data_IF_338279613107
#
_entry.id   IF_338279613107
#
_cell.length_a   1.000
_cell.length_b   1.000
_cell.length_c   1.000
_cell.angle_alpha   90.00
_cell.angle_beta   90.00
_cell.angle_gamma   90.00
#
_symmetry.space_group_name_H-M   'P 1'
#
loop_
_entity.id
_entity.type
_entity.pdbx_description
1 polymer ?
#
# COMPACT_ATOMS: atom_id res chain seq x y z
N UNK A 1 6.96 -7.40 -27.07
CA UNK A 1 7.35 -6.31 -27.29
C UNK A 1 6.87 -5.88 -26.38
N UNK A 2 6.17 -5.97 -25.70
CA UNK A 2 4.78 -5.38 -24.46
C UNK A 2 5.80 -4.65 -23.79
N UNK A 3 6.68 -4.95 -23.09
CA UNK A 3 7.71 -4.41 -22.77
C UNK A 3 7.99 -2.75 -23.13
N UNK A 4 8.32 -2.71 -24.32
CA UNK A 4 8.28 -1.14 -24.87
C UNK A 4 7.38 -0.72 -25.23
N UNK A 5 6.59 -1.40 -25.01
CA UNK A 5 4.85 -0.75 -25.48
C UNK A 5 4.65 0.07 -24.30
N UNK A 6 4.41 -1.28 -22.80
CA UNK A 6 4.57 -0.31 -21.61
C UNK A 6 5.38 0.89 -21.24
N UNK A 7 6.98 0.88 -21.63
CA UNK A 7 7.80 1.73 -21.52
C UNK A 7 6.75 3.13 -22.11
N UNK A 8 6.58 2.64 -23.25
CA UNK A 8 5.97 3.83 -24.02
C UNK A 8 4.49 4.27 -23.64
N UNK A 9 3.83 3.95 -22.46
CA UNK A 9 2.80 4.26 -21.75
C UNK A 9 3.04 4.76 -20.47
N UNK A 10 4.13 5.02 -20.06
CA UNK A 10 3.99 5.02 -18.42
C UNK A 10 3.93 6.52 -18.25
N UNK A 11 4.32 7.42 -18.90
CA UNK A 11 4.05 8.76 -18.88
C UNK A 11 2.86 9.18 -19.35
N UNK A 12 2.01 10.10 -19.32
CA UNK A 12 1.11 10.89 -19.83
C UNK A 12 -0.06 9.86 -20.57
N UNK A 13 0.08 8.43 -20.57
CA UNK A 13 -0.84 7.68 -21.05
C UNK A 13 -2.08 7.12 -20.57
N UNK A 14 -3.07 7.07 -20.96
CA UNK A 14 -4.05 6.64 -20.30
C UNK A 14 -4.12 5.48 -19.71
N UNK A 15 -4.85 5.35 -18.43
CA UNK A 15 -4.88 3.99 -17.72
C UNK A 15 -6.21 4.03 -17.16
N UNK A 16 -6.64 2.32 -17.06
CA UNK A 16 -8.03 2.62 -16.55
C UNK A 16 -7.84 3.15 -14.87
N UNK A 17 -9.16 3.73 -14.39
CA UNK A 17 -9.07 4.38 -13.34
C UNK A 17 -8.29 3.29 -11.84
N UNK A 18 -9.12 2.21 -11.91
CA UNK A 18 -8.28 1.32 -11.02
C UNK A 18 -6.91 1.06 -11.01
N UNK A 19 -6.21 0.79 -12.70
CA UNK A 19 -5.29 0.56 -12.23
C UNK A 19 -4.07 1.67 -12.26
N UNK A 20 -4.64 3.01 -12.45
CA UNK A 20 -4.14 4.43 -12.14
C UNK A 20 -3.97 4.61 -10.25
N UNK A 21 -5.20 4.03 -9.88
CA UNK A 21 -5.15 4.27 -8.46
C UNK A 21 -4.36 3.33 -7.81
N UNK A 22 -4.03 1.81 -8.49
CA UNK A 22 -3.19 0.79 -8.10
C UNK A 22 -1.91 1.57 -7.75
N UNK A 23 -1.41 1.92 -8.98
CA UNK A 23 -0.13 2.24 -9.30
C UNK A 23 0.27 4.16 -7.91
N UNK A 24 -0.80 4.64 -7.98
CA UNK A 24 -0.40 5.64 -6.99
C UNK A 24 0.06 5.40 -5.82
N UNK A 25 -0.44 4.21 -5.02
CA UNK A 25 -0.94 3.95 -3.95
C UNK A 25 0.53 3.00 -3.63
N UNK A 26 0.89 2.42 -4.78
CA UNK A 26 2.31 1.97 -4.49
C UNK A 26 3.29 2.62 -4.37
N UNK A 27 3.35 4.02 -5.23
CA UNK A 27 4.21 5.35 -4.95
C UNK A 27 4.21 5.67 -3.66
N UNK A 28 2.94 5.98 -3.52
CA UNK A 28 2.90 6.57 -1.66
C UNK A 28 3.50 5.56 -1.69
N UNK A 29 3.31 4.47 -0.91
CA UNK A 29 4.13 3.47 -0.21
C UNK A 29 5.49 3.73 0.06
N UNK A 30 5.93 3.41 -1.26
CA UNK A 30 7.29 3.59 -1.44
C UNK A 30 7.83 5.01 -0.77
N UNK A 31 7.43 6.35 -1.11
CA UNK A 31 7.72 7.74 -0.35
C UNK A 31 7.27 7.75 1.18
N UNK A 32 6.10 7.09 1.40
CA UNK A 32 5.94 7.04 3.28
C UNK A 32 6.78 6.34 3.76
N UNK A 33 7.44 4.88 3.66
CA UNK A 33 8.28 3.53 3.81
C UNK A 33 9.99 4.66 4.23
N UNK A 34 10.04 5.42 3.08
CA UNK A 34 11.19 5.84 2.50
C UNK A 34 11.49 7.25 3.43
N UNK A 35 10.51 8.09 3.75
CA UNK A 35 10.58 9.66 4.23
C UNK A 35 9.56 9.91 5.69
N UNK A 36 8.48 9.02 5.79
CA UNK A 36 7.59 9.19 7.19
C UNK A 36 6.60 9.71 6.40
N UNK A 37 5.86 9.47 6.75
CA UNK A 37 4.50 10.53 6.21
C UNK A 37 4.66 12.03 6.46
N UNK A 38 4.94 12.66 7.84
CA UNK A 38 5.78 14.31 7.74
C UNK A 38 6.49 14.78 6.72
N UNK A 39 7.21 14.25 6.35
CA UNK A 39 8.47 14.43 5.46
C UNK A 39 7.95 14.57 4.30
N UNK A 40 7.02 13.27 3.22
CA UNK A 40 6.83 13.14 2.24
C UNK A 40 5.32 14.43 1.86
N UNK A 41 5.83 14.47 0.43
CA UNK A 41 5.21 15.60 0.03
C UNK A 41 4.73 14.91 -1.19
N UNK A 42 3.50 15.66 -1.24
CA UNK A 42 2.01 15.20 -3.26
C UNK A 42 3.66 15.30 -4.04
N UNK A 43 3.94 16.00 -3.89
CA UNK A 43 5.60 16.32 -5.02
C UNK A 43 6.09 15.09 -5.23
N UNK A 44 6.08 14.71 -4.34
CA UNK A 44 7.19 13.65 -4.09
C UNK A 44 6.08 12.64 -4.55
N UNK A 45 5.15 12.37 -4.35
CA UNK A 45 4.87 11.24 -4.43
C UNK A 45 4.46 10.98 -6.40
N UNK A 46 3.54 12.03 -6.43
CA UNK A 46 3.28 12.71 -8.26
C UNK A 46 4.63 11.93 -8.82
N UNK A 47 5.54 12.73 -8.34
CA UNK A 47 7.17 12.17 -9.20
C UNK A 47 7.72 10.51 -9.18
N UNK A 48 7.36 10.05 -8.06
CA UNK A 48 7.93 8.46 -7.94
C UNK A 48 6.55 8.08 -8.83
N UNK A 49 5.66 8.50 -8.92
CA UNK A 49 4.02 7.57 -9.66
C UNK A 49 4.39 8.14 -11.38
N UNK A 50 5.22 8.77 -11.51
CA UNK A 50 5.24 9.82 -13.06
C UNK A 50 4.29 10.03 -13.57
N UNK A 51 2.84 10.78 -12.87
CA UNK A 51 2.24 11.34 -12.85
C UNK A 51 2.03 12.96 -12.50
N UNK A 52 1.44 13.64 -12.97
CA UNK A 52 1.16 15.35 -12.97
C UNK A 52 0.56 15.39 -11.34
N UNK A 53 0.74 16.39 -10.65
CA UNK A 53 0.07 16.64 -9.59
C UNK A 53 -1.48 16.84 -9.93
N UNK A 54 -1.99 17.79 -11.19
CA UNK A 54 -3.31 17.27 -11.13
C UNK A 54 -4.16 15.53 -11.45
N UNK A 55 -3.33 14.59 -11.73
CA UNK A 55 -3.38 13.56 -11.69
C UNK A 55 -3.42 12.87 -10.63
N UNK A 56 -3.28 12.86 -9.64
CA UNK A 56 -3.01 12.46 -8.81
C UNK A 56 -4.12 13.35 -7.12
N UNK A 57 -4.41 14.60 -7.36
CA UNK A 57 -5.27 14.52 -6.91
C UNK A 57 -6.92 14.50 -7.12
N UNK A 58 -7.22 14.40 -8.43
CA UNK A 58 -7.86 13.55 -9.01
C UNK A 58 -8.39 12.29 -8.72
N UNK A 59 -7.57 11.71 -7.97
CA UNK A 59 -7.52 10.22 -6.95
C UNK A 59 -7.95 10.64 -5.13
N UNK A 60 -6.89 11.64 -5.14
CA UNK A 60 -6.56 11.46 -3.53
C UNK A 60 -6.61 13.05 -3.22
N UNK A 61 -7.34 13.46 -2.66
CA UNK A 61 -7.27 15.00 -1.96
C UNK A 61 -6.42 15.14 -1.74
N UNK A 62 -5.85 14.33 -0.35
CA UNK A 62 -4.17 14.95 -0.09
C UNK A 62 -3.63 13.50 0.46
N UNK A 63 -2.50 13.94 1.26
CA UNK A 63 -1.59 13.09 1.51
C UNK A 63 -2.20 12.00 2.86
N UNK A 64 -3.34 12.82 3.94
CA UNK A 64 -3.98 11.85 4.48
C UNK A 64 -4.72 10.52 3.68
N UNK A 65 -5.40 11.03 3.01
CA UNK A 65 -6.59 10.02 2.25
C UNK A 65 -5.11 9.43 1.43
N UNK A 66 -4.54 9.40 1.24
CA UNK A 66 -3.66 8.69 0.47
C UNK A 66 -2.99 7.52 1.41
N UNK A 67 -2.68 8.12 2.53
CA UNK A 67 -2.24 6.85 3.60
C UNK A 67 -2.99 5.97 4.53
N UNK A 68 -4.39 6.94 4.21
CA UNK A 68 -5.43 5.61 5.13
C UNK A 68 -6.23 4.70 4.14
N UNK A 69 -5.97 4.68 2.58
CA UNK A 69 -6.57 4.06 1.63
C UNK A 69 -4.99 3.41 1.71
N UNK A 70 -4.01 3.14 2.19
CA UNK A 70 -2.71 2.34 2.29
C UNK A 70 -2.74 1.27 3.39
N UNK A 71 -3.40 2.09 4.64
CA UNK A 71 -3.16 1.25 5.68
C UNK A 71 -4.94 0.42 5.73
N UNK A 72 -5.84 0.69 4.51
CA UNK A 72 -6.85 -0.06 4.47
C UNK A 72 -6.74 -0.88 3.85
N UNK A 73 -5.64 -1.04 2.89
CA UNK A 73 -5.28 -1.87 1.53
C UNK A 73 -4.30 -2.89 2.36
N UNK A 74 -3.32 -2.75 3.27
CA UNK A 74 -2.46 -3.09 3.99
C UNK A 74 -3.23 -4.26 4.93
N UNK A 75 -4.17 -3.90 5.90
CA UNK A 75 -4.98 -4.45 6.29
C UNK A 75 -5.80 -5.58 5.90
N UNK A 76 -6.24 -5.17 5.15
CA UNK A 76 -7.30 -6.13 3.77
C UNK A 76 -6.20 -7.14 3.76
N UNK A 77 -4.96 -7.33 3.04
CA UNK A 77 -4.02 -7.89 2.51
C UNK A 77 -3.89 -9.03 3.70
N UNK A 78 -3.87 -8.36 4.84
CA UNK A 78 -3.21 -9.41 6.14
C UNK A 78 -4.51 -10.21 6.25
N UNK A 79 -5.44 -9.52 6.52
CA UNK A 79 -6.60 -10.63 6.62
C UNK A 79 -6.95 -11.59 5.66
N UNK A 80 -6.25 -11.31 4.14
CA UNK A 80 -7.23 -11.89 3.37
C UNK A 80 -6.03 -13.45 3.32
N UNK A 81 -4.29 -13.04 3.71
CA UNK A 81 -3.59 -14.01 4.00
C UNK A 81 -3.83 -14.84 5.38
N UNK A 82 -4.75 -14.16 6.44
CA UNK A 82 -4.85 -15.63 7.51
C UNK A 82 -6.08 -16.04 7.00
N UNK A 83 -6.90 -15.38 5.91
CA UNK A 83 -7.82 -16.27 5.98
C UNK A 83 -7.96 -17.51 5.07
N UNK A 84 -6.59 -17.25 3.86
CA UNK A 84 -6.30 -18.17 3.05
C UNK A 84 -5.53 -19.39 3.88
N UNK A 85 -4.73 -19.00 4.90
CA UNK A 85 -4.44 -19.50 5.68
C UNK A 85 -5.00 -20.88 6.35
N UNK A 86 -5.95 -20.56 7.37
CA UNK A 86 -6.84 -21.06 8.02
C UNK A 86 -7.81 -22.11 7.18
N UNK A 87 -7.96 -21.51 5.82
CA UNK A 87 -8.68 -22.11 4.58
C UNK A 87 -7.83 -23.69 4.06
N UNK A 88 -6.49 -23.55 4.47
CA UNK A 88 -5.03 -24.57 3.63
C UNK A 88 -5.73 -25.71 4.07
N UNK A 89 -5.98 -26.22 5.14
CA UNK A 89 -6.02 -27.33 6.00
C UNK A 89 -7.36 -27.19 6.47
N UNK A 90 -7.54 -28.68 7.06
CA UNK A 90 -8.27 -29.10 8.01
C UNK A 90 -7.87 -29.54 9.45
N UNK A 91 -6.34 -29.52 9.43
CA UNK A 91 -5.59 -30.29 10.50
C UNK A 91 -5.41 -29.03 11.07
N UNK A 92 -5.63 -28.53 12.27
CA UNK A 92 -5.35 -27.93 13.53
C UNK A 92 -3.86 -27.16 13.75
N UNK A 93 -3.60 -28.31 13.18
CA UNK A 93 -2.05 -28.01 13.80
C UNK A 93 -0.81 -27.53 12.55
N UNK A 94 -1.25 -27.60 11.54
CA UNK A 94 -0.98 -26.79 10.16
C UNK A 94 -1.94 -25.60 9.99
N UNK A 95 -2.92 -25.56 10.38
CA UNK A 95 -3.69 -23.95 10.02
C UNK A 95 -2.51 -23.61 11.31
N UNK A 96 -2.41 -23.20 12.49
CA UNK A 96 -1.74 -22.42 12.92
C UNK A 96 -0.29 -22.45 12.45
N UNK A 97 0.13 -23.50 12.22
CA UNK A 97 1.30 -22.77 11.58
C UNK A 97 1.69 -22.40 10.91
N UNK A 98 0.21 -22.12 9.56
CA UNK A 98 0.29 -21.16 8.47
C UNK A 98 0.05 -20.41 8.94
N UNK A 99 -1.46 -19.86 9.83
CA UNK A 99 -1.43 -18.40 9.97
C UNK A 99 -0.32 -17.93 10.74
N UNK A 100 0.60 -18.17 11.42
CA UNK A 100 1.56 -17.94 12.41
C UNK A 100 3.05 -16.88 11.50
N UNK A 101 2.87 -18.34 10.13
CA UNK A 101 3.65 -18.01 8.98
C UNK A 101 3.23 -16.81 8.39
N UNK A 102 2.29 -16.55 8.16
CA UNK A 102 1.63 -15.88 7.71
C UNK A 102 1.91 -13.93 8.24
N UNK A 103 1.49 -14.19 9.11
CA UNK A 103 2.07 -13.02 10.12
C UNK A 103 3.23 -12.86 10.11
N UNK A 104 4.20 -13.28 10.11
CA UNK A 104 5.53 -13.12 10.09
C UNK A 104 6.42 -12.53 8.38
N UNK A 105 5.56 -13.12 7.45
CA UNK A 105 5.35 -12.96 6.29
C UNK A 105 4.97 -11.15 6.46
N UNK A 106 3.98 -10.80 6.55
CA UNK A 106 3.09 -9.69 6.53
C UNK A 106 4.37 -8.66 7.42
N UNK A 107 4.80 -9.22 8.31
CA UNK A 107 5.99 -8.26 9.06
C UNK A 107 7.29 -8.15 8.56
N UNK A 108 7.65 -9.04 8.26
CA UNK A 108 9.19 -9.46 6.94
C UNK A 108 9.00 -8.66 5.98
N UNK A 109 7.96 -8.36 5.31
CA UNK A 109 7.47 -7.36 3.81
C UNK A 109 8.39 -6.62 3.90
N UNK A 110 8.91 -6.75 2.69
CA UNK A 110 9.96 -5.70 2.30
C UNK A 110 9.32 -4.34 1.75
N UNK A 111 8.21 -4.43 0.72
CA UNK A 111 7.38 -3.66 1.03
C UNK A 111 7.01 -2.43 2.01
N UNK A 112 7.25 -2.57 3.04
CA UNK A 112 6.96 -2.30 4.45
C UNK A 112 5.62 -1.51 5.15
N UNK A 113 4.61 -2.97 4.77
CA UNK A 113 3.64 -2.75 4.78
C UNK A 113 3.40 -2.14 7.12
N UNK A 114 3.74 -3.48 7.75
CA UNK A 114 4.00 -3.65 8.60
C UNK A 114 4.71 -2.03 9.59
N UNK A 115 5.35 -1.43 8.96
CA UNK A 115 6.04 -0.33 8.97
C UNK A 115 5.12 0.97 8.88
N UNK A 116 4.46 1.08 7.75
CA UNK A 116 3.73 1.64 7.51
C UNK A 116 2.48 1.37 8.73
N UNK A 117 1.75 0.42 9.06
CA UNK A 117 1.33 0.41 10.22
C UNK A 117 1.41 0.81 11.56
N UNK A 118 2.72 0.43 12.23
CA UNK A 118 3.02 0.20 13.30
C UNK A 118 3.94 1.43 13.82
N UNK A 119 4.83 1.58 12.75
CA UNK A 119 6.42 2.95 13.04
C UNK A 119 5.86 3.70 12.53
N UNK A 120 4.51 4.40 12.12
CA UNK A 120 4.12 5.86 11.72
C UNK A 120 4.10 6.39 12.38
N UNK A 121 4.41 7.77 12.57
CA UNK A 121 4.67 9.31 13.18
C UNK A 121 3.26 9.54 13.25
N UNK A 122 2.86 8.87 12.06
CA UNK A 122 0.98 9.38 12.38
C UNK A 122 -0.21 8.24 13.77
N UNK A 123 0.63 7.61 14.29
CA UNK A 123 -0.16 6.80 14.83
C UNK A 123 -1.02 7.65 16.01
N UNK A 124 -0.59 8.94 16.67
CA UNK A 124 -0.90 9.68 17.04
C UNK A 124 -2.37 10.66 16.64
N UNK A 125 -2.55 10.14 15.13
CA UNK A 125 -3.69 11.01 14.60
C UNK A 125 -5.17 9.92 14.80
N UNK A 126 -6.23 10.75 14.78
CA UNK A 126 -7.34 10.07 15.11
C UNK A 126 -7.82 9.22 13.93
N UNK A 127 -8.06 9.90 12.91
CA UNK A 127 -8.43 8.67 11.72
C UNK A 127 -7.83 7.56 11.53
N UNK A 128 -6.03 7.95 11.58
CA UNK A 128 -5.53 6.62 11.85
C UNK A 128 -5.67 5.54 12.75
N UNK A 129 -5.55 6.44 14.31
CA UNK A 129 -5.82 5.03 15.19
C UNK A 129 -6.82 4.36 15.19
N UNK A 130 -8.02 5.03 14.29
CA UNK A 130 -9.49 4.06 14.25
C UNK A 130 -9.00 2.96 13.40
N UNK A 131 -8.03 3.03 12.74
CA UNK A 131 -7.42 1.38 11.62
C UNK A 131 -6.79 0.99 12.23
N UNK A 132 -6.13 1.48 13.13
CA UNK A 132 -5.00 0.37 13.89
C UNK A 132 -5.35 0.14 14.95
#
# INVERSE_FOLDING_TARGET
MSVVNDAGRSKGQRLPRRERRAQLLDAAREVFVAQGYHAAAMDDIAEAAGVSKPVLYQHFPGKLELYVALLDESSAALVASIRAALASTSDNKLRVQATVQAYFDFVDDPGGAFRLIFESDLTNESAVRERV
#
